data_IF_551818473482
#
_entry.id   IF_551818473482
#
_cell.length_a   1.000
_cell.length_b   1.000
_cell.length_c   1.000
_cell.angle_alpha   90.00
_cell.angle_beta   90.00
_cell.angle_gamma   90.00
#
_symmetry.space_group_name_H-M   'P 1'
#
loop_
_entity.id
_entity.type
_entity.pdbx_description
1 polymer ?
#
# COMPACT_ATOMS: atom_id res chain seq x y z
N UNK A 1 7.73 7.17 -12.41
CA UNK A 1 6.05 6.66 -12.52
C UNK A 1 6.24 6.22 -10.57
N UNK A 2 5.20 7.17 -10.47
CA UNK A 2 4.64 7.08 -8.90
C UNK A 2 3.34 7.75 -8.83
N UNK A 3 2.88 6.92 -7.77
CA UNK A 3 1.49 7.08 -7.51
C UNK A 3 1.33 8.42 -5.65
N UNK A 4 0.78 8.83 -6.20
CA UNK A 4 0.62 10.27 -5.19
C UNK A 4 -0.94 9.51 -3.88
N UNK A 5 -0.74 9.03 -2.79
CA UNK A 5 -2.04 8.82 -2.38
C UNK A 5 -2.17 9.97 -1.70
N UNK A 6 -3.79 10.49 -1.15
CA UNK A 6 -4.13 11.82 -0.47
C UNK A 6 -5.40 10.88 0.52
N UNK A 7 -5.27 11.45 1.77
CA UNK A 7 -6.47 10.86 2.74
C UNK A 7 -6.14 12.22 3.49
N UNK A 8 -7.46 13.40 3.75
CA UNK A 8 -7.65 14.39 4.52
C UNK A 8 -5.87 15.09 4.48
N UNK A 9 -5.41 15.50 5.35
CA UNK A 9 -4.26 15.79 5.48
C UNK A 9 -3.48 15.44 5.71
N UNK A 10 -3.06 13.98 5.05
CA UNK A 10 -2.30 13.00 4.67
C UNK A 10 -1.72 12.72 3.44
N UNK A 11 -0.72 12.46 3.50
CA UNK A 11 0.01 12.44 2.05
C UNK A 11 0.91 11.02 1.89
N UNK A 12 1.00 10.39 1.16
CA UNK A 12 2.14 9.43 0.56
C UNK A 12 2.32 9.36 -1.04
N UNK A 13 3.02 8.68 -1.07
CA UNK A 13 3.53 8.34 -2.49
C UNK A 13 4.21 6.99 -2.56
N UNK A 14 3.40 5.83 -3.38
CA UNK A 14 4.19 4.77 -3.81
C UNK A 14 5.22 5.13 -5.48
N UNK A 15 6.33 4.85 -4.92
CA UNK A 15 7.75 5.35 -6.01
C UNK A 15 7.95 3.91 -6.16
N UNK A 16 8.75 3.95 -7.75
CA UNK A 16 9.22 2.83 -8.54
C UNK A 16 10.14 1.61 -7.21
N UNK A 17 10.77 2.58 -5.89
CA UNK A 17 11.52 1.38 -5.47
C UNK A 17 10.07 0.58 -4.82
N UNK A 18 9.12 1.18 -4.55
CA UNK A 18 7.81 0.07 -3.49
C UNK A 18 7.31 -0.53 -4.40
N UNK A 19 7.72 -0.84 -5.86
CA UNK A 19 7.28 -2.06 -6.66
C UNK A 19 7.26 -2.90 -6.59
N UNK A 20 9.03 -3.37 -5.73
CA UNK A 20 9.06 -5.04 -5.19
C UNK A 20 7.98 -5.28 -4.78
N UNK A 21 7.81 -4.60 -3.38
CA UNK A 21 7.00 -5.13 -2.49
C UNK A 21 5.79 -5.10 -3.10
N UNK A 22 4.68 -4.61 -3.85
CA UNK A 22 3.91 -4.57 -4.71
C UNK A 22 3.52 -5.68 -5.63
N UNK A 23 4.97 -5.91 -6.37
CA UNK A 23 5.40 -7.51 -7.25
C UNK A 23 5.10 -8.88 -6.16
N UNK A 24 5.85 -8.69 -4.75
CA UNK A 24 5.78 -9.41 -4.12
C UNK A 24 4.18 -10.15 -3.40
N UNK A 25 3.48 -9.20 -3.53
CA UNK A 25 1.86 -8.86 -3.07
C UNK A 25 1.39 -9.62 -4.21
N UNK A 26 1.59 -9.71 -5.32
CA UNK A 26 0.95 -9.87 -6.69
C UNK A 26 1.29 -10.97 -7.43
N UNK A 27 2.54 -11.54 -6.60
CA UNK A 27 2.68 -12.80 -7.02
C UNK A 27 2.22 -13.68 -6.09
N UNK A 28 1.14 -13.35 -4.88
CA UNK A 28 0.43 -14.32 -4.02
C UNK A 28 -1.17 -13.61 -3.58
N UNK A 29 -1.42 -13.19 -5.36
CA UNK A 29 -2.27 -12.25 -5.32
C UNK A 29 -3.65 -12.89 -4.39
N UNK A 30 -3.76 -14.09 -3.81
CA UNK A 30 -4.96 -14.90 -3.08
C UNK A 30 -4.56 -14.66 -1.75
N UNK A 31 -3.65 -14.10 -1.49
CA UNK A 31 -3.37 -14.23 0.40
C UNK A 31 -3.33 -12.67 0.10
N UNK A 32 -2.84 -11.68 -0.57
CA UNK A 32 -2.55 -10.03 -0.63
C UNK A 32 -3.95 -9.62 -1.69
N UNK A 33 -5.07 -9.90 -1.81
CA UNK A 33 -5.69 -9.42 -2.73
C UNK A 33 -6.39 -7.64 -2.82
N UNK A 34 -5.70 -7.24 -2.02
CA UNK A 34 -5.85 -5.74 -2.06
C UNK A 34 -4.84 -4.84 -2.22
N UNK A 35 -3.73 -5.35 -1.72
CA UNK A 35 -2.48 -4.94 -2.80
C UNK A 35 -2.40 -5.58 -3.78
N UNK A 36 -2.62 -6.63 -4.24
CA UNK A 36 -2.72 -7.17 -5.62
C UNK A 36 -3.42 -6.15 -6.44
N UNK A 37 -5.36 -6.00 -6.02
CA UNK A 37 -5.45 -4.95 -6.40
C UNK A 37 -5.43 -3.54 -6.76
N UNK A 38 -4.93 -3.02 -5.76
CA UNK A 38 -3.61 -1.79 -5.90
C UNK A 38 -3.08 -1.35 -6.95
N UNK A 39 -2.23 -2.65 -6.77
CA UNK A 39 -1.18 -3.38 -7.62
C UNK A 39 -1.26 -2.68 -9.04
N UNK A 40 -2.78 -3.56 -9.53
CA UNK A 40 -3.56 -3.73 -10.90
C UNK A 40 -3.83 -2.21 -11.58
N UNK A 41 -4.61 -1.75 -10.07
CA UNK A 41 -5.16 -0.40 -10.60
C UNK A 41 -3.77 1.17 -10.25
N UNK A 42 -3.15 0.63 -10.83
CA UNK A 42 -1.98 1.77 -10.03
C UNK A 42 -2.05 2.87 -11.19
N UNK A 43 -2.36 2.31 -12.28
CA UNK A 43 -1.96 3.68 -13.46
C UNK A 43 -3.22 4.52 -14.00
N UNK A 44 -4.83 3.05 -13.09
CA UNK A 44 -5.81 3.86 -13.13
C UNK A 44 -6.35 5.09 -11.82
N UNK A 45 -5.23 5.51 -11.42
CA UNK A 45 -5.91 5.98 -10.24
C UNK A 45 -7.54 5.88 -9.12
N UNK A 46 -7.37 4.26 -8.66
CA UNK A 46 -8.18 4.31 -7.52
C UNK A 46 -8.76 5.22 -6.43
N UNK A 47 -9.83 4.79 -6.40
CA UNK A 47 -10.09 5.57 -4.71
C UNK A 47 -10.89 4.17 -4.00
N UNK A 48 -9.99 4.28 -2.49
CA UNK A 48 -9.56 3.12 -1.82
C UNK A 48 -10.70 4.04 -0.68
N UNK A 49 -11.77 3.03 -0.11
CA UNK A 49 -12.45 3.03 1.07
C UNK A 49 -11.54 2.97 2.51
N UNK A 50 -12.07 3.67 3.35
CA UNK A 50 -11.20 3.90 4.78
C UNK A 50 -11.62 1.73 5.31
N UNK A 51 -12.32 1.67 4.69
CA UNK A 51 -12.27 0.15 4.79
C UNK A 51 -11.03 -1.43 4.37
N UNK A 52 -11.00 -0.94 2.56
CA UNK A 52 -10.19 -0.88 2.18
C UNK A 52 -8.02 -0.48 2.84
N UNK A 53 -8.25 0.61 3.32
CA UNK A 53 -7.57 1.38 3.93
C UNK A 53 -7.16 0.09 5.19
N UNK A 54 -8.15 -0.21 6.16
CA UNK A 54 -7.38 -1.39 6.69
C UNK A 54 -7.11 -2.31 6.34
N UNK A 55 -7.58 -3.12 5.46
CA UNK A 55 -7.19 -4.68 5.23
C UNK A 55 -5.45 -4.03 4.33
N UNK A 56 -5.35 -3.70 3.59
CA UNK A 56 -4.10 -3.05 3.16
C UNK A 56 -3.26 -3.03 4.21
N UNK A 57 -3.46 -2.22 5.82
CA UNK A 57 -2.78 -2.38 6.78
C UNK A 57 -2.30 -4.10 7.12
N UNK A 58 -3.72 -4.34 7.04
CA UNK A 58 -3.22 -5.93 7.86
C UNK A 58 -2.28 -6.63 6.16
N UNK A 59 -2.47 -6.53 5.08
CA UNK A 59 -2.08 -7.68 4.28
C UNK A 59 -0.42 -6.69 3.68
N UNK A 60 -0.33 -5.40 4.30
CA UNK A 60 1.43 -4.93 4.60
C UNK A 60 1.97 -6.09 5.66
N UNK A 61 1.18 -5.60 6.71
CA UNK A 61 2.19 -6.04 7.96
C UNK A 61 2.62 -7.83 7.73
N UNK A 62 1.79 -8.48 7.09
CA UNK A 62 1.61 -10.27 6.92
C UNK A 62 2.77 -10.28 5.82
N UNK A 63 2.68 -9.52 4.85
CA UNK A 63 3.45 -9.50 3.99
C UNK A 63 5.32 -8.93 4.35
N UNK A 64 5.26 -8.13 5.15
CA UNK A 64 6.52 -7.33 5.79
C UNK A 64 7.19 -8.81 6.59
N UNK A 65 6.17 -9.43 7.59
CA UNK A 65 6.69 -10.72 8.47
C UNK A 65 6.59 -11.73 7.48
N UNK A 66 6.25 -12.06 6.59
CA UNK A 66 6.51 -13.13 5.57
C UNK A 66 7.81 -13.21 4.48
N UNK A 67 8.17 -11.72 4.56
CA UNK A 67 9.24 -11.40 3.46
C UNK A 67 10.65 -10.99 4.85
N UNK A 68 10.33 -11.29 6.44
CA UNK A 68 11.42 -10.94 6.71
C UNK A 68 12.73 -11.68 6.41
N UNK A 69 14.08 -11.01 6.73
CA UNK A 69 15.00 -11.08 6.01
C UNK A 69 15.47 -11.14 4.29
N UNK A 70 14.24 -11.23 3.96
CA UNK A 70 14.69 -11.14 2.46
C UNK A 70 14.09 -9.36 2.08
N UNK A 71 13.62 -9.29 2.80
CA UNK A 71 13.73 -7.34 2.50
C UNK A 71 14.38 -6.29 3.46
N UNK A 72 15.29 -5.50 2.78
CA UNK A 72 16.03 -4.52 2.48
C UNK A 72 15.67 -3.60 3.78
N UNK A 73 16.57 -2.57 4.46
CA UNK A 73 15.53 -2.37 5.52
C UNK A 73 15.39 -0.44 5.27
N UNK A 74 15.22 -0.53 3.92
CA UNK A 74 14.97 0.50 3.40
C UNK A 74 13.45 0.00 2.45
N UNK A 75 13.41 -1.15 2.12
CA UNK A 75 12.11 -2.08 1.76
C UNK A 75 11.18 -1.68 2.93
N UNK A 76 11.94 -2.45 4.43
CA UNK A 76 11.23 -2.75 5.44
C UNK A 76 10.16 -1.02 5.77
N UNK A 77 10.96 -0.14 6.02
CA UNK A 77 10.24 1.27 6.01
C UNK A 77 9.97 1.91 5.38
N UNK A 78 9.70 1.64 3.94
CA UNK A 78 8.58 1.82 2.78
C UNK A 78 7.77 1.13 3.30
N UNK A 79 7.54 -0.01 3.69
CA UNK A 79 6.40 -0.71 3.33
C UNK A 79 5.32 -0.57 5.58
N UNK A 80 6.48 0.02 5.77
CA UNK A 80 5.64 0.66 7.27
C UNK A 80 5.40 1.79 7.40
N UNK A 81 5.89 2.64 6.38
CA UNK A 81 5.12 4.25 5.74
C UNK A 81 3.99 4.00 5.32
N UNK A 82 3.74 2.95 4.37
CA UNK A 82 2.83 3.02 3.70
C UNK A 82 1.68 2.16 4.77
N UNK A 83 1.78 1.17 5.16
CA UNK A 83 1.10 0.79 6.40
C UNK A 83 0.20 2.38 7.44
N UNK A 84 1.54 2.95 7.98
CA UNK A 84 1.23 4.06 8.66
C UNK A 84 -0.09 5.26 8.09
N UNK A 85 0.17 5.30 7.25
CA UNK A 85 -0.68 6.07 6.24
C UNK A 85 -2.14 5.46 6.06
N UNK A 86 -1.42 4.09 5.58
CA UNK A 86 -3.55 2.94 5.46
C UNK A 86 -4.00 3.71 6.53
N UNK A 87 -3.43 2.98 7.80
CA UNK A 87 -3.67 3.50 9.18
C UNK A 87 -4.04 4.33 9.67
N UNK A 88 -3.61 5.48 9.53
CA UNK A 88 -4.42 7.07 9.70
C UNK A 88 -5.27 7.25 9.16
N UNK A 89 -5.34 6.80 7.47
CA UNK A 89 -6.57 6.53 6.60
C UNK A 89 -8.11 6.03 7.51
N UNK A 90 -7.71 4.87 7.14
CA UNK A 90 -8.64 3.98 8.35
C UNK A 90 -9.39 4.45 9.42
N UNK A 91 -8.37 4.91 10.61
CA UNK A 91 -8.65 5.37 12.20
C UNK A 91 -9.57 6.72 12.01
N UNK A 92 -9.24 7.49 11.13
CA UNK A 92 -9.86 8.72 10.75
C UNK A 92 -11.21 8.50 9.62
N UNK A 93 -11.18 7.91 9.26
CA UNK A 93 -12.65 7.71 8.09
C UNK A 93 -12.74 7.94 6.86
N UNK A 94 -11.31 8.03 6.53
CA UNK A 94 -11.31 8.84 5.53
C UNK A 94 -11.13 8.37 4.17
N UNK A 95 -11.60 8.75 3.26
CA UNK A 95 -11.70 8.08 1.72
C UNK A 95 -10.10 8.33 0.88
N UNK A 96 -9.29 7.56 0.72
CA UNK A 96 -7.87 7.72 -0.12
C UNK A 96 -8.30 7.86 -1.55
N UNK A 97 -7.91 8.73 -2.24
CA UNK A 97 -7.64 9.40 -3.60
C UNK A 97 -6.35 9.04 -3.98
N UNK A 98 -6.08 8.53 -4.93
CA UNK A 98 -5.05 8.02 -5.64
C UNK A 98 -4.75 9.15 -6.98
N UNK A 99 -3.06 9.75 -7.37
CA UNK A 99 -3.17 10.18 -8.46
C UNK A 99 -1.50 9.89 -9.05
N UNK A 100 -1.61 8.97 -10.13
CA UNK A 100 -0.70 8.24 -10.58
C UNK A 100 -0.29 9.63 -11.81
N UNK A 101 0.74 9.30 -11.58
CA UNK A 101 2.42 9.91 -12.91
C UNK A 101 2.63 8.69 -13.99
#
# INVERSE_FOLDING_TARGET
MAMTLYAGEHRAHIERKDEYLLQLAEAESTRYPQLSSLWRAFYDSPRLSSRQALQLVHELLVLMTAAEGSLDPAQLRRGLRLAAFFSAASREDLEIRTASD
#
